data_IF_207059111176
#
_entry.id   IF_207059111176
#
_cell.length_a   1.000
_cell.length_b   1.000
_cell.length_c   1.000
_cell.angle_alpha   90.00
_cell.angle_beta   90.00
_cell.angle_gamma   90.00
#
_symmetry.space_group_name_H-M   'P 1'
#
loop_
_entity.id
_entity.type
_entity.pdbx_description
1 polymer ?
#
# COMPACT_ATOMS: atom_id res chain seq x y z
N UNK A 1 1.38 38.95 8.26
CA UNK A 1 1.89 37.63 7.30
C UNK A 1 0.83 37.85 6.37
N UNK A 2 1.06 38.22 4.95
CA UNK A 2 0.62 38.22 4.06
C UNK A 2 0.55 37.21 3.39
N UNK A 3 -0.30 36.13 2.72
CA UNK A 3 -0.33 34.92 2.32
C UNK A 3 -0.75 35.13 0.94
N UNK A 4 0.10 34.96 -0.08
CA UNK A 4 -0.59 35.13 -1.71
C UNK A 4 -1.69 33.85 -2.28
N UNK A 5 -2.37 33.99 -3.49
CA UNK A 5 -3.67 33.45 -3.52
C UNK A 5 -2.90 31.94 -3.66
N UNK A 6 -1.56 32.21 -4.39
CA UNK A 6 -0.91 30.84 -4.99
C UNK A 6 -0.92 29.93 -3.12
N UNK A 7 -0.21 30.69 -2.44
CA UNK A 7 -0.07 29.54 -1.25
C UNK A 7 -0.91 29.25 -0.42
N UNK A 8 -2.21 30.06 -0.96
CA UNK A 8 -3.45 29.62 -0.28
C UNK A 8 -3.88 28.34 -0.94
N UNK A 9 -3.77 28.36 -2.23
CA UNK A 9 -4.06 27.42 -3.35
C UNK A 9 -3.29 26.04 -3.00
N UNK A 10 -1.87 26.57 -2.44
CA UNK A 10 -0.92 24.86 -2.12
C UNK A 10 -0.92 24.55 -0.88
N UNK A 11 -1.69 25.19 0.12
CA UNK A 11 -2.11 24.77 1.61
C UNK A 11 -3.26 24.05 1.52
N UNK A 12 -4.51 24.24 0.75
CA UNK A 12 -5.32 23.48 0.13
C UNK A 12 -4.95 22.18 -0.48
N UNK A 13 -4.16 22.35 -1.52
CA UNK A 13 -3.74 20.93 -2.32
C UNK A 13 -3.08 19.66 -1.37
N UNK A 14 -1.86 20.60 -0.17
CA UNK A 14 -1.68 19.67 1.20
C UNK A 14 -2.61 19.12 1.57
N UNK A 15 -3.84 19.55 1.95
CA UNK A 15 -4.44 19.16 2.96
C UNK A 15 -5.51 17.93 2.00
N UNK A 16 -5.48 17.97 0.76
CA UNK A 16 -6.18 16.77 0.39
C UNK A 16 -5.35 15.70 0.21
N UNK A 17 -3.83 15.71 -0.16
CA UNK A 17 -2.58 15.11 0.21
C UNK A 17 -2.87 14.42 1.61
N UNK A 18 -3.02 14.83 2.86
CA UNK A 18 -2.84 14.44 4.04
C UNK A 18 -4.79 13.33 3.60
N UNK A 19 -5.36 13.72 3.49
CA UNK A 19 -7.07 13.07 3.39
C UNK A 19 -6.83 11.71 2.09
N UNK A 20 -6.09 11.87 1.20
CA UNK A 20 -5.84 10.88 0.16
C UNK A 20 -5.23 10.28 0.99
N UNK A 21 -3.77 10.31 2.35
CA UNK A 21 -2.89 9.30 2.49
C UNK A 21 -3.95 8.23 4.01
N UNK A 22 -4.71 9.05 4.44
CA UNK A 22 -5.66 8.56 5.27
C UNK A 22 -6.67 7.60 4.53
N UNK A 23 -6.83 8.10 3.60
CA UNK A 23 -7.94 7.17 3.17
C UNK A 23 -7.25 6.02 2.35
N UNK A 24 -6.29 5.72 1.97
CA UNK A 24 -5.23 4.74 1.17
C UNK A 24 -4.86 3.95 2.57
N UNK A 25 -4.56 4.52 4.08
CA UNK A 25 -4.17 3.54 5.30
C UNK A 25 -4.85 3.34 5.62
N UNK A 26 -6.52 3.58 5.87
CA UNK A 26 -7.67 2.67 6.48
C UNK A 26 -7.99 1.75 4.98
N UNK A 27 -7.85 1.93 3.99
CA UNK A 27 -8.11 1.51 3.05
C UNK A 27 -7.23 -0.22 2.10
N UNK A 28 -6.39 0.34 2.62
CA UNK A 28 -4.87 -1.02 2.59
C UNK A 28 -4.64 -1.73 3.62
N UNK A 29 -4.34 -0.87 4.59
CA UNK A 29 -3.76 -1.53 5.93
C UNK A 29 -4.78 -2.19 7.12
N UNK A 30 -6.20 -2.31 6.32
CA UNK A 30 -7.71 -2.95 7.14
C UNK A 30 -7.97 -2.40 8.15
N UNK A 31 -7.75 -1.30 8.87
CA UNK A 31 -8.03 -0.72 9.54
C UNK A 31 -9.97 -0.64 9.38
N UNK A 32 -10.46 -1.65 9.65
CA UNK A 32 -11.81 -1.89 9.30
C UNK A 32 -12.58 -1.78 11.00
N UNK A 33 -11.69 -2.30 12.02
CA UNK A 33 -12.22 -2.44 13.42
C UNK A 33 -10.82 -2.20 14.47
N UNK A 34 -11.16 -1.50 15.29
CA UNK A 34 -10.58 -1.57 16.96
C UNK A 34 -10.12 -2.45 17.22
N UNK A 35 -9.18 -2.94 17.69
CA UNK A 35 -9.01 -3.72 18.92
C UNK A 35 -9.02 -3.68 20.32
N UNK A 36 -9.53 -2.54 20.25
CA UNK A 36 -9.88 -2.14 21.63
C UNK A 36 -10.56 -1.05 21.67
N UNK A 37 -11.68 -0.58 22.61
CA UNK A 37 -12.18 0.79 22.53
C UNK A 37 -11.66 2.03 23.71
N UNK A 38 -10.53 1.81 24.06
CA UNK A 38 -9.85 2.53 24.40
C UNK A 38 -8.51 3.84 24.06
N UNK A 39 -8.80 5.01 24.63
CA UNK A 39 -8.15 5.86 23.45
C UNK A 39 -6.33 5.72 23.20
N UNK A 40 -6.07 4.80 23.94
CA UNK A 40 -4.84 4.37 24.29
C UNK A 40 -4.39 3.05 22.68
N UNK A 41 -5.30 2.62 23.10
CA UNK A 41 -5.89 0.74 22.39
C UNK A 41 -5.83 1.70 20.55
N UNK A 42 -6.55 2.16 20.79
CA UNK A 42 -6.82 2.97 19.33
C UNK A 42 -5.76 3.68 18.54
N UNK A 43 -4.72 4.82 19.48
CA UNK A 43 -3.56 5.64 19.00
C UNK A 43 -2.04 4.35 18.52
N UNK A 44 -2.07 3.23 18.86
CA UNK A 44 -1.27 1.87 19.19
C UNK A 44 -1.58 1.70 17.88
N UNK A 45 -2.92 1.62 17.37
CA UNK A 45 -3.12 0.90 16.39
C UNK A 45 -2.90 1.54 14.70
N UNK A 46 -3.20 3.16 15.54
CA UNK A 46 -2.80 4.12 14.22
C UNK A 46 -1.30 3.86 14.11
N UNK A 47 -0.68 4.15 15.18
CA UNK A 47 0.94 4.39 14.85
C UNK A 47 1.63 3.06 14.43
N UNK A 48 1.27 1.80 14.75
CA UNK A 48 1.33 0.52 14.15
C UNK A 48 1.28 0.70 12.97
N UNK A 49 0.44 1.19 12.16
CA UNK A 49 -0.49 1.04 10.87
C UNK A 49 0.49 2.48 9.97
N UNK A 50 0.88 3.37 11.09
CA UNK A 50 1.78 4.44 10.22
C UNK A 50 3.12 4.20 10.06
N UNK A 51 3.60 2.95 11.10
CA UNK A 51 4.97 2.49 10.52
C UNK A 51 5.06 1.16 10.09
N UNK A 52 3.96 0.67 9.78
CA UNK A 52 3.94 -0.04 8.68
C UNK A 52 4.44 0.62 7.48
N UNK A 53 3.69 1.31 6.87
CA UNK A 53 3.27 2.42 5.69
C UNK A 53 4.87 3.09 5.41
N UNK A 54 5.42 3.50 6.80
CA UNK A 54 6.66 3.82 6.13
C UNK A 54 7.57 2.68 6.23
N UNK A 55 7.96 1.86 6.37
CA UNK A 55 8.61 0.27 6.46
C UNK A 55 8.23 0.03 4.62
N UNK A 56 7.17 -0.03 4.72
CA UNK A 56 6.88 -0.38 3.18
C UNK A 56 7.58 0.64 2.21
N UNK A 57 7.01 2.00 2.21
CA UNK A 57 7.65 2.81 1.61
C UNK A 57 9.22 3.01 1.48
N UNK A 58 10.09 2.57 2.84
CA UNK A 58 11.35 2.28 2.65
C UNK A 58 11.66 1.04 1.35
N UNK A 59 10.95 -0.06 1.77
CA UNK A 59 11.64 -1.05 1.17
C UNK A 59 11.06 -0.65 -0.48
N UNK A 60 10.56 -0.22 -0.55
CA UNK A 60 9.91 0.27 -1.99
C UNK A 60 11.13 1.38 -2.63
N UNK A 61 11.28 2.30 -2.00
CA UNK A 61 12.49 3.40 -2.00
C UNK A 61 13.40 2.82 -2.42
N UNK A 62 13.99 1.86 -1.26
CA UNK A 62 16.16 2.02 -1.14
C UNK A 62 16.04 0.44 -2.47
N UNK A 63 15.03 -0.46 -2.51
CA UNK A 63 14.61 -1.45 -4.14
C UNK A 63 14.63 -0.89 -4.75
N UNK A 64 14.42 -0.02 -5.53
CA UNK A 64 13.87 0.66 -6.37
C UNK A 64 12.64 -0.01 -7.07
N UNK A 65 11.79 -0.30 -6.81
CA UNK A 65 10.36 -1.09 -7.18
C UNK A 65 10.13 -0.57 -7.90
N UNK A 66 9.70 -0.85 -9.41
CA UNK A 66 8.66 -0.10 -9.95
C UNK A 66 7.30 -1.04 -10.01
N UNK A 67 6.81 -1.04 -8.77
CA UNK A 67 5.28 -1.64 -8.55
C UNK A 67 4.97 -0.50 -7.44
N UNK A 68 3.27 -0.48 -7.22
CA UNK A 68 2.85 0.35 -6.55
C UNK A 68 2.93 0.37 -4.97
N UNK A 69 3.03 1.05 -3.81
CA UNK A 69 2.91 0.61 -2.58
C UNK A 69 2.10 -0.22 -2.13
N UNK A 70 0.90 -0.42 -2.59
CA UNK A 70 -0.41 -1.55 -2.04
C UNK A 70 0.59 -2.96 -2.70
N UNK A 71 0.89 -3.20 -3.63
CA UNK A 71 1.64 -4.23 -4.26
C UNK A 71 2.34 -4.69 -3.48
N UNK A 72 3.63 -4.10 -3.08
CA UNK A 72 4.82 -3.99 -2.72
C UNK A 72 4.25 -4.51 -1.00
N UNK A 73 3.29 -3.71 -0.34
CA UNK A 73 2.16 -4.37 1.27
C UNK A 73 1.59 -5.63 0.90
N UNK A 74 0.98 -5.99 -0.57
CA UNK A 74 0.77 -7.29 -0.34
C UNK A 74 1.66 -8.48 -0.47
N UNK A 75 2.46 -8.25 -1.33
CA UNK A 75 4.02 -9.49 -1.31
C UNK A 75 4.00 -9.83 -0.01
N UNK A 76 4.51 -8.33 0.66
CA UNK A 76 5.02 -8.59 2.26
C UNK A 76 3.72 -9.20 3.14
N UNK A 77 2.65 -8.92 2.74
CA UNK A 77 1.58 -9.63 3.71
C UNK A 77 1.58 -10.99 3.34
N UNK A 78 1.32 -11.13 2.43
CA UNK A 78 1.63 -12.93 1.78
C UNK A 78 2.60 -14.02 2.59
N UNK A 79 3.63 -12.82 2.20
CA UNK A 79 5.21 -13.64 2.70
C UNK A 79 5.53 -13.71 4.13
N UNK A 80 4.94 -13.04 5.16
CA UNK A 80 4.96 -12.41 6.36
C UNK A 80 6.21 -13.30 7.40
N UNK A 81 6.15 -14.78 6.84
CA UNK A 81 6.64 -15.97 7.64
C UNK A 81 7.75 -16.18 6.52
N UNK A 82 8.06 -16.13 5.72
CA UNK A 82 9.04 -16.27 4.59
C UNK A 82 10.37 -15.85 4.99
N UNK A 83 11.03 -16.44 4.82
CA UNK A 83 12.89 -16.33 5.38
C UNK A 83 13.07 -15.96 4.23
N UNK A 84 12.88 -16.09 2.45
CA UNK A 84 13.72 -15.22 1.54
C UNK A 84 14.06 -14.14 1.41
N UNK A 85 15.53 -13.63 1.23
CA UNK A 85 15.53 -12.33 0.90
C UNK A 85 14.78 -11.72 0.27
N UNK A 86 14.37 -10.61 0.74
CA UNK A 86 13.25 -9.17 0.06
C UNK A 86 14.09 -9.07 -1.39
N UNK A 87 14.89 -9.12 -1.62
CA UNK A 87 14.91 -9.40 -3.26
C UNK A 87 14.75 -10.07 -4.01
N UNK A 88 15.03 -11.51 -3.53
CA UNK A 88 14.93 -12.37 -4.01
C UNK A 88 13.46 -12.78 -3.99
N UNK A 89 12.72 -12.36 -3.09
CA UNK A 89 11.46 -12.32 -2.94
C UNK A 89 10.34 -11.77 -4.17
N UNK A 90 11.10 -10.41 -4.40
CA UNK A 90 10.31 -9.54 -5.74
C UNK A 90 10.50 -9.63 -6.71
N UNK A 91 11.68 -10.60 -7.22
CA UNK A 91 12.28 -11.19 -8.28
C UNK A 91 11.77 -12.25 -8.72
N UNK A 92 11.52 -12.79 -7.71
CA UNK A 92 10.58 -14.65 -8.24
C UNK A 92 9.05 -13.92 -8.16
N UNK A 93 8.47 -12.83 -7.68
CA UNK A 93 7.24 -12.28 -8.02
C UNK A 93 6.93 -11.55 -9.25
N UNK A 94 7.97 -10.89 -10.31
CA UNK A 94 7.89 -10.68 -11.35
C UNK A 94 7.73 -11.66 -12.29
N UNK A 95 8.63 -12.88 -12.05
CA UNK A 95 7.84 -13.85 -12.88
C UNK A 95 6.51 -14.26 -13.12
N UNK A 96 5.85 -14.59 -11.64
CA UNK A 96 4.53 -15.05 -11.83
C UNK A 96 3.77 -13.95 -12.08
N UNK A 97 3.80 -12.61 -12.04
CA UNK A 97 2.88 -11.98 -13.07
C UNK A 97 2.61 -11.83 -14.60
N UNK A 98 3.94 -12.09 -14.98
CA UNK A 98 4.45 -12.40 -16.34
C UNK A 98 3.44 -13.57 -16.90
N UNK A 99 3.94 -14.73 -16.60
CA UNK A 99 3.32 -16.34 -16.26
C UNK A 99 1.96 -16.17 -16.58
N UNK A 100 1.01 -15.29 -15.89
CA UNK A 100 -0.38 -15.05 -15.43
C UNK A 100 -1.06 -14.42 -17.21
N UNK A 101 -0.06 -13.92 -17.50
CA UNK A 101 -0.80 -13.21 -18.82
C UNK A 101 -0.64 -14.14 -20.25
N UNK A 102 -0.94 -15.57 -20.44
CA UNK A 102 -0.61 -16.18 -21.91
C UNK A 102 -1.28 -17.20 -21.19
N UNK A 103 -2.67 -17.32 -21.88
CA UNK A 103 -3.41 -18.49 -22.37
C UNK A 103 -5.11 -17.95 -22.10
N UNK A 104 -5.72 -17.55 -23.08
CA UNK A 104 -7.32 -17.60 -23.15
C UNK A 104 -7.78 -19.51 -24.02
N UNK A 105 -7.68 -19.83 -23.21
CA UNK A 105 -7.81 -21.18 -23.65
C UNK A 105 -9.28 -22.01 -22.25
N UNK A 106 -9.49 -21.03 -22.06
CA UNK A 106 -10.77 -21.78 -20.82
C UNK A 106 -11.98 -22.08 -22.44
N UNK A 107 -12.81 -23.15 -22.45
CA UNK A 107 -13.82 -22.88 -23.21
C UNK A 107 -14.71 -22.09 -23.26
N UNK A 108 -15.35 -21.38 -24.42
CA UNK A 108 -15.97 -20.18 -24.34
C UNK A 108 -17.84 -20.80 -23.88
N UNK A 109 -17.74 -19.92 -22.51
CA UNK A 109 -19.03 -20.29 -21.88
C UNK A 109 -20.03 -19.88 -22.09
N UNK A 110 -19.94 -19.03 -23.64
CA UNK A 110 -20.97 -18.24 -23.95
C UNK A 110 -20.83 -17.71 -25.75
N UNK A 111 -21.78 -19.21 -26.37
CA UNK A 111 -22.48 -19.29 -27.50
C UNK A 111 -23.69 -19.20 -27.31
N UNK A 112 -23.95 -18.12 -28.29
CA UNK A 112 -25.39 -17.67 -28.21
C UNK A 112 -25.46 -16.59 -29.91
#
# INVERSE_FOLDING_TARGET
MHISALQVAELYKNRWQVELFFKWLKQHLKIKRFWGTTENAVRIQIYAAICTYCLVAIIQHDMKLDRSTYEVLQILSISLTDKTHLRDLFDKTKFQNDKERFGPNGPSLFNF
#
